data_IF_440438629295
#
_entry.id   IF_440438629295
#
_cell.length_a   1.000
_cell.length_b   1.000
_cell.length_c   1.000
_cell.angle_alpha   90.00
_cell.angle_beta   90.00
_cell.angle_gamma   90.00
#
_symmetry.space_group_name_H-M   'P 1'
#
loop_
_entity.id
_entity.type
_entity.pdbx_description
1 polymer ?
#
# COMPACT_ATOMS: atom_id res chain seq x y z
N UNK A 1 2.82 -1.26 43.58
CA UNK A 1 1.21 -0.69 43.33
C UNK A 1 0.99 -0.58 42.09
N UNK A 2 2.36 0.26 40.86
CA UNK A 2 2.07 0.94 39.60
C UNK A 2 1.93 -0.57 38.54
N UNK A 3 2.14 -1.97 38.56
CA UNK A 3 2.32 -3.02 38.44
C UNK A 3 1.15 -3.65 37.86
N UNK A 4 0.09 -3.23 38.64
CA UNK A 4 -1.48 -3.76 38.93
C UNK A 4 -2.30 -2.48 38.23
N UNK A 5 -2.04 -1.75 38.16
CA UNK A 5 -2.65 -0.80 37.32
C UNK A 5 -2.27 -0.68 35.38
N UNK A 6 -1.27 -1.77 35.49
CA UNK A 6 -1.55 -1.74 33.44
C UNK A 6 -1.83 -3.00 33.33
N UNK A 7 -2.35 -3.54 34.02
CA UNK A 7 -3.04 -5.06 34.54
C UNK A 7 -4.58 -4.53 33.85
N UNK A 8 -5.21 -3.67 34.42
CA UNK A 8 -6.22 -3.29 34.44
C UNK A 8 -6.57 -2.13 32.85
N UNK A 9 -5.43 -1.27 32.61
CA UNK A 9 -5.30 -0.66 31.29
C UNK A 9 -6.11 -1.14 30.06
N UNK A 10 -6.30 -0.64 29.28
CA UNK A 10 -6.78 -1.01 28.42
C UNK A 10 -6.76 -0.78 27.32
N UNK A 11 -6.20 -1.53 26.33
CA UNK A 11 -5.33 -0.98 24.98
C UNK A 11 -6.03 0.63 24.60
N UNK A 12 -5.51 1.23 23.50
CA UNK A 12 -6.04 2.59 22.88
C UNK A 12 -6.67 2.06 21.78
N UNK A 13 -8.20 2.19 21.89
CA UNK A 13 -9.07 2.32 20.98
C UNK A 13 -9.62 3.76 20.37
N UNK A 14 -9.53 3.93 19.06
CA UNK A 14 -10.22 5.07 18.96
C UNK A 14 -11.50 5.09 17.45
N UNK A 15 -12.68 5.12 17.95
CA UNK A 15 -14.07 5.16 16.85
C UNK A 15 -14.11 6.16 16.64
N UNK A 16 -14.47 6.77 14.91
CA UNK A 16 -15.42 8.18 14.78
C UNK A 16 -16.12 7.82 13.98
N UNK A 17 -17.54 8.06 14.55
CA UNK A 17 -18.48 7.81 13.74
C UNK A 17 -19.22 9.38 13.28
N UNK A 18 -18.89 9.57 11.67
CA UNK A 18 -19.95 10.70 11.16
C UNK A 18 -21.06 10.30 10.38
N UNK A 19 -22.04 11.67 10.71
CA UNK A 19 -23.38 11.13 9.62
C UNK A 19 -23.17 12.46 8.64
N UNK A 20 -23.38 12.19 7.60
CA UNK A 20 -23.14 12.94 6.35
C UNK A 20 -24.93 12.74 5.12
N UNK A 21 -24.56 13.37 4.00
CA UNK A 21 -25.75 13.07 2.78
C UNK A 21 -24.57 13.08 1.84
N UNK A 22 -25.18 11.92 0.97
CA UNK A 22 -24.17 11.91 -0.38
C UNK A 22 -24.56 13.16 -1.39
N UNK A 23 -25.33 13.50 -0.92
CA UNK A 23 -25.62 14.97 -2.46
C UNK A 23 -25.10 15.93 -1.76
N UNK A 24 -24.40 16.23 -0.57
CA UNK A 24 -23.65 17.30 0.04
C UNK A 24 -22.46 17.69 -0.79
N UNK A 25 -22.35 18.82 -1.52
CA UNK A 25 -21.15 19.22 -1.87
C UNK A 25 -19.61 18.95 -1.19
N UNK A 26 -20.00 19.22 0.30
CA UNK A 26 -19.03 18.92 0.67
C UNK A 26 -18.90 17.75 1.50
N UNK A 27 -19.41 16.79 0.96
CA UNK A 27 -19.22 15.42 1.03
C UNK A 27 -17.83 14.41 1.06
N UNK A 28 -17.52 13.95 1.96
CA UNK A 28 -15.72 13.31 1.62
C UNK A 28 -15.85 12.04 1.33
N UNK A 29 -17.05 11.10 0.93
CA UNK A 29 -17.47 9.70 1.16
C UNK A 29 -16.38 8.98 0.06
N UNK A 30 -16.51 9.96 -1.13
CA UNK A 30 -15.83 8.95 -1.97
C UNK A 30 -13.98 8.99 -1.86
N UNK A 31 -13.57 10.37 -1.56
CA UNK A 31 -12.27 10.47 -0.91
C UNK A 31 -12.15 9.27 -0.06
N UNK A 32 -12.61 9.37 1.20
CA UNK A 32 -12.47 8.37 1.65
C UNK A 32 -12.16 7.15 1.26
N UNK A 33 -13.06 6.29 0.52
CA UNK A 33 -12.89 5.48 -0.10
C UNK A 33 -11.54 5.22 -0.93
N UNK A 34 -11.51 6.21 -1.92
CA UNK A 34 -10.38 6.19 -2.96
C UNK A 34 -8.96 6.11 -2.10
N UNK A 35 -8.46 6.84 -1.72
CA UNK A 35 -7.69 6.94 -0.70
C UNK A 35 -7.23 5.84 0.02
N UNK A 36 -8.50 5.00 1.00
CA UNK A 36 -8.07 4.11 1.81
C UNK A 36 -7.45 2.79 0.24
N UNK A 37 -6.53 2.55 0.21
CA UNK A 37 -5.59 1.40 -0.75
C UNK A 37 -6.03 0.68 -0.67
N UNK A 38 -5.48 -0.56 0.61
CA UNK A 38 -5.35 -1.75 1.09
C UNK A 38 -7.09 -2.70 1.71
N UNK A 39 -7.66 -3.12 0.89
CA UNK A 39 -9.02 -3.95 1.52
C UNK A 39 -8.57 -5.02 1.41
N UNK A 40 -8.80 -5.80 2.26
CA UNK A 40 -8.79 -7.58 2.36
C UNK A 40 -10.61 -7.77 2.77
N UNK A 41 -11.44 -7.26 2.81
CA UNK A 41 -12.24 -7.45 3.53
C UNK A 41 -13.54 -6.45 2.83
N UNK A 42 -14.42 -7.02 2.59
CA UNK A 42 -15.66 -6.28 1.97
C UNK A 42 -17.08 -6.88 2.34
N UNK A 43 -18.31 -6.57 3.25
CA UNK A 43 -19.21 -6.81 3.61
C UNK A 43 -20.30 -5.72 3.44
N UNK A 44 -21.27 -6.45 3.05
CA UNK A 44 -22.46 -5.58 2.69
C UNK A 44 -24.05 -5.88 3.52
N UNK A 45 -24.72 -5.59 4.78
CA UNK A 45 -26.32 -6.32 4.81
C UNK A 45 -27.55 -5.58 4.18
N UNK A 46 -28.30 -6.29 3.74
CA UNK A 46 -30.03 -5.43 3.03
C UNK A 46 -30.58 -5.93 3.94
N UNK A 47 -31.23 -5.84 4.94
CA UNK A 47 -32.13 -6.01 5.61
C UNK A 47 -33.43 -6.85 4.67
N UNK A 48 -33.90 -7.95 5.41
CA UNK A 48 -35.34 -8.13 4.61
C UNK A 48 -35.46 -8.87 2.85
N UNK A 49 -33.83 -8.91 2.33
CA UNK A 49 -33.84 -9.21 0.90
C UNK A 49 -33.92 -10.54 0.63
N UNK A 50 -34.60 -11.19 0.65
CA UNK A 50 -34.72 -12.52 0.35
C UNK A 50 -34.30 -12.55 -1.48
N UNK A 51 -34.39 -11.49 -2.41
CA UNK A 51 -33.77 -11.88 -3.81
C UNK A 51 -33.06 -10.56 -4.24
N UNK A 52 -31.83 -11.47 -4.19
CA UNK A 52 -30.80 -10.18 -4.80
C UNK A 52 -30.80 -10.13 -6.17
N UNK A 53 -30.77 -8.53 -6.58
CA UNK A 53 -30.82 -8.05 -7.71
C UNK A 53 -29.25 -8.25 -8.72
N UNK A 54 -29.87 -8.89 -10.35
CA UNK A 54 -28.96 -9.54 -11.26
C UNK A 54 -28.03 -8.41 -11.19
N UNK A 55 -27.98 -7.17 -11.60
CA UNK A 55 -27.11 -5.91 -11.23
C UNK A 55 -26.10 -6.38 -10.14
N UNK A 56 -26.82 -6.16 -8.58
CA UNK A 56 -25.49 -6.17 -7.54
C UNK A 56 -24.84 -7.53 -7.42
N UNK A 57 -25.52 -8.95 -8.16
CA UNK A 57 -24.66 -10.09 -8.04
C UNK A 57 -23.41 -9.96 -9.24
N UNK A 58 -23.92 -9.36 -10.19
CA UNK A 58 -22.82 -9.37 -11.42
C UNK A 58 -21.56 -8.29 -11.37
N UNK A 59 -21.74 -7.72 -10.34
CA UNK A 59 -20.93 -6.38 -9.90
C UNK A 59 -20.34 -7.28 -8.51
N UNK A 60 -20.50 -7.96 -7.83
CA UNK A 60 -19.89 -8.72 -6.46
C UNK A 60 -18.99 -9.75 -7.23
N UNK A 61 -19.58 -10.68 -8.53
CA UNK A 61 -18.75 -11.37 -9.11
C UNK A 61 -17.45 -10.66 -9.95
N UNK A 62 -17.68 -9.30 -10.50
CA UNK A 62 -16.65 -8.75 -11.17
C UNK A 62 -15.44 -8.40 -10.19
N UNK A 63 -15.46 -8.18 -9.05
CA UNK A 63 -14.55 -7.92 -8.50
C UNK A 63 -13.38 -9.09 -8.43
N UNK A 64 -11.75 -7.80 -8.47
CA UNK A 64 -10.64 -8.40 -8.80
C UNK A 64 -10.35 -8.75 -10.27
N UNK A 65 -9.11 -9.50 -11.18
CA UNK A 65 -8.67 -10.32 -9.57
C UNK A 65 -7.53 -9.81 -9.64
N UNK A 66 -7.04 -10.32 -8.48
CA UNK A 66 -5.57 -9.98 -7.51
C UNK A 66 -4.79 -10.61 -7.99
N UNK A 67 -3.25 -10.73 -8.19
CA UNK A 67 -2.30 -11.61 -8.62
C UNK A 67 -1.68 -11.82 -7.41
N UNK A 68 -0.96 -12.80 -7.26
CA UNK A 68 0.51 -13.41 -6.12
C UNK A 68 1.09 -13.82 -6.84
N UNK A 69 2.58 -12.97 -7.00
CA UNK A 69 3.96 -13.45 -7.70
C UNK A 69 4.92 -13.87 -6.03
N UNK A 70 5.45 -15.01 -5.92
CA UNK A 70 6.42 -15.15 -5.07
C UNK A 70 7.64 -14.61 -5.61
N UNK A 71 8.52 -14.99 -4.17
CA UNK A 71 9.77 -14.33 -4.50
C UNK A 71 10.65 -13.54 -5.69
N UNK A 72 9.57 -12.02 -5.26
CA UNK A 72 9.38 -10.91 -6.42
C UNK A 72 11.16 -9.92 -5.57
N UNK A 73 12.06 -9.95 -6.53
CA UNK A 73 12.62 -8.94 -5.96
C UNK A 73 12.48 -7.39 -6.16
N UNK A 74 12.80 -6.39 -5.23
CA UNK A 74 11.89 -5.23 -5.54
C UNK A 74 12.51 -4.45 -6.88
N UNK A 75 13.93 -4.82 -7.36
CA UNK A 75 14.11 -3.73 -8.29
C UNK A 75 13.92 -3.98 -9.78
N UNK A 76 12.82 -5.24 -9.31
CA UNK A 76 12.17 -5.10 -10.85
C UNK A 76 10.54 -3.99 -10.98
N UNK A 77 9.99 -3.91 -9.51
CA UNK A 77 9.47 -3.12 -9.63
C UNK A 77 9.50 -1.17 -9.69
N UNK A 78 10.58 -0.99 -9.78
CA UNK A 78 11.25 -0.06 -10.39
C UNK A 78 11.81 0.47 -11.66
N UNK A 79 12.07 -0.56 -12.26
CA UNK A 79 12.37 -0.91 -13.68
C UNK A 79 11.21 0.47 -14.50
N UNK A 80 12.18 0.60 -15.71
CA UNK A 80 11.14 1.61 -16.82
C UNK A 80 10.22 0.84 -17.28
N UNK A 81 10.19 -0.09 -17.44
CA UNK A 81 9.18 -1.38 -18.27
C UNK A 81 8.22 -1.27 -17.12
N UNK A 82 8.47 -1.62 -16.10
CA UNK A 82 7.53 -1.93 -15.32
C UNK A 82 6.24 -0.66 -14.90
N UNK A 83 7.06 0.76 -14.66
CA UNK A 83 6.30 1.88 -14.84
C UNK A 83 6.06 2.27 -15.59
N UNK A 84 6.15 2.15 -16.81
CA UNK A 84 5.90 2.99 -17.94
C UNK A 84 4.23 2.14 -18.69
N UNK A 85 4.20 0.39 -18.02
CA UNK A 85 3.19 -0.32 -18.64
C UNK A 85 2.12 0.22 -16.97
N UNK A 86 2.73 -0.01 -16.55
CA UNK A 86 1.72 -0.07 -15.03
C UNK A 86 0.99 0.90 -14.16
N UNK A 87 2.18 1.77 -13.95
CA UNK A 87 2.50 2.94 -13.24
C UNK A 87 1.40 4.01 -14.09
N UNK A 88 2.16 4.05 -15.16
CA UNK A 88 1.71 5.66 -15.96
C UNK A 88 0.68 5.36 -16.52
N UNK A 89 0.22 4.20 -17.02
CA UNK A 89 -0.93 4.03 -17.48
C UNK A 89 -2.37 3.65 -16.58
N UNK A 90 -1.99 3.30 -15.31
CA UNK A 90 -3.36 2.96 -14.55
C UNK A 90 -3.18 3.25 -13.18
N UNK A 91 -3.73 2.96 -12.18
CA UNK A 91 -3.38 2.55 -10.60
C UNK A 91 -2.82 1.10 -10.57
N UNK A 92 -1.78 1.09 -10.49
CA UNK A 92 -0.59 -0.22 -9.50
C UNK A 92 -0.63 -0.22 -8.14
N UNK A 93 -1.48 -1.18 -7.61
CA UNK A 93 -1.32 -1.57 -6.28
C UNK A 93 -0.19 -2.72 -6.04
N UNK A 94 0.18 -2.71 -5.28
CA UNK A 94 1.06 -3.80 -4.51
C UNK A 94 1.61 -3.57 -3.30
N UNK A 95 1.23 -5.35 -2.45
CA UNK A 95 1.54 -5.21 -1.18
C UNK A 95 2.36 -6.53 -0.37
N UNK A 96 3.29 -6.70 0.22
CA UNK A 96 3.85 -7.79 0.80
C UNK A 96 2.80 -8.40 1.46
N UNK A 97 2.66 -9.98 1.41
CA UNK A 97 1.95 -11.43 1.72
C UNK A 97 2.94 -11.86 2.64
N UNK A 98 2.00 -11.84 3.67
CA UNK A 98 2.77 -12.68 4.79
C UNK A 98 3.79 -12.27 6.01
N UNK A 99 3.82 -10.84 5.55
CA UNK A 99 5.01 -9.98 6.69
C UNK A 99 4.63 -9.64 7.43
N UNK A 100 4.84 -9.49 8.32
CA UNK A 100 4.56 -8.88 10.02
C UNK A 100 5.19 -7.48 10.07
N UNK A 101 4.26 -5.94 10.01
CA UNK A 101 4.86 -5.02 9.90
C UNK A 101 5.55 -4.64 10.94
N UNK A 102 5.60 -5.29 12.18
CA UNK A 102 6.53 -4.94 13.35
C UNK A 102 7.52 -5.56 13.55
N UNK A 103 7.34 -6.80 12.34
CA UNK A 103 8.99 -8.08 12.73
C UNK A 103 9.65 -7.99 11.95
N UNK A 104 9.06 -8.21 10.60
CA UNK A 104 9.77 -8.49 9.11
C UNK A 104 9.66 -7.07 7.73
N UNK A 105 10.37 -6.62 7.09
CA UNK A 105 10.39 -5.96 6.59
C UNK A 105 9.16 -5.39 5.19
N UNK A 106 8.69 -5.09 5.35
CA UNK A 106 7.53 -4.64 4.28
C UNK A 106 7.53 -3.69 3.40
N UNK A 107 7.15 -3.79 2.17
CA UNK A 107 6.78 -2.88 1.09
C UNK A 107 4.60 -3.12 0.47
N UNK A 108 5.06 -1.55 0.10
CA UNK A 108 3.72 -1.27 -0.35
C UNK A 108 3.56 -0.21 -1.54
N UNK A 109 3.20 -0.21 -3.00
CA UNK A 109 2.85 0.14 -3.73
C UNK A 109 1.85 0.91 -3.88
N UNK A 110 1.93 2.68 -3.60
CA UNK A 110 0.78 2.97 -3.93
C UNK A 110 -0.02 3.20 -5.17
N UNK A 111 -1.31 3.26 -5.53
CA UNK A 111 -2.20 3.97 -6.85
C UNK A 111 -1.34 5.37 -7.18
N UNK A 112 -0.61 5.92 -6.40
CA UNK A 112 -0.15 7.25 -6.93
C UNK A 112 1.14 7.49 -7.23
N UNK A 113 1.89 6.09 -7.19
CA UNK A 113 3.19 5.78 -8.03
C UNK A 113 4.54 5.78 -6.64
N UNK A 114 3.87 6.03 -5.40
CA UNK A 114 5.02 6.05 -4.49
C UNK A 114 4.90 4.40 -3.99
N UNK A 115 6.09 3.66 -3.97
CA UNK A 115 6.76 2.83 -2.92
C UNK A 115 7.18 2.94 -1.93
N UNK A 116 6.67 2.74 -0.94
CA UNK A 116 6.58 2.71 0.93
C UNK A 116 7.61 1.48 1.16
N UNK A 117 8.56 1.47 1.62
CA UNK A 117 9.21 0.27 2.60
C UNK A 117 8.96 0.65 4.37
N UNK A 118 8.71 -0.21 4.70
CA UNK A 118 8.50 -0.57 6.33
C UNK A 118 10.14 -1.30 6.19
N UNK A 119 11.09 -0.39 6.97
CA UNK A 119 12.48 -1.35 7.06
C UNK A 119 12.45 -1.64 8.76
N UNK A 120 13.27 -2.84 8.66
CA UNK A 120 14.06 -2.98 10.12
C UNK A 120 15.28 -1.99 10.24
N UNK A 121 15.98 -1.89 11.19
CA UNK A 121 17.17 -0.87 11.55
C UNK A 121 18.11 -1.36 10.91
N UNK A 122 18.35 -2.68 10.65
CA UNK A 122 19.67 -3.38 10.14
C UNK A 122 19.65 -3.06 8.63
N UNK A 123 18.35 -3.75 8.03
CA UNK A 123 18.03 -3.63 6.55
C UNK A 123 18.03 -1.84 6.05
N UNK A 124 17.67 -1.05 6.98
CA UNK A 124 17.39 0.08 6.50
C UNK A 124 19.07 1.18 6.63
N UNK A 125 19.70 0.36 7.48
CA UNK A 125 21.13 1.18 7.58
C UNK A 125 21.87 0.26 6.22
N UNK A 126 21.60 -0.92 6.05
CA UNK A 126 22.46 -1.77 5.11
C UNK A 126 21.93 -0.99 3.14
N UNK A 127 20.53 -0.72 3.39
CA UNK A 127 20.09 -0.23 2.21
C UNK A 127 20.89 1.00 1.77
N UNK A 128 21.08 2.00 2.95
CA UNK A 128 21.55 3.12 2.78
C UNK A 128 20.81 4.07 1.98
N UNK A 129 19.42 4.07 2.19
CA UNK A 129 18.28 4.96 1.60
C UNK A 129 17.67 5.67 2.52
N UNK A 130 17.34 6.82 2.24
CA UNK A 130 16.83 8.33 2.54
C UNK A 130 15.08 7.67 3.43
N UNK A 131 15.22 7.46 4.44
CA UNK A 131 13.60 7.54 5.09
C UNK A 131 13.91 8.16 6.49
N UNK A 132 12.59 8.28 7.48
CA UNK A 132 12.29 8.20 8.77
C UNK A 132 12.06 7.38 9.18
N UNK A 133 12.53 7.16 10.53
CA UNK A 133 11.96 6.44 12.09
C UNK A 133 10.00 6.69 11.95
N UNK A 134 10.05 4.87 12.21
CA UNK A 134 8.41 4.62 12.25
C UNK A 134 7.94 5.23 13.49
N UNK A 135 6.59 5.83 13.31
CA UNK A 135 5.83 6.39 14.35
C UNK A 135 5.06 5.73 15.73
N UNK A 136 5.52 4.27 14.78
CA UNK A 136 4.97 2.91 16.37
C UNK A 136 6.32 2.55 16.95
N UNK A 137 7.41 2.94 16.73
CA UNK A 137 8.62 2.61 17.72
C UNK A 137 8.56 3.13 19.13
N UNK A 138 8.39 1.90 19.92
CA UNK A 138 8.69 2.61 21.28
C UNK A 138 10.10 3.31 21.54
N UNK A 139 10.76 3.07 23.04
CA UNK A 139 11.42 3.79 23.48
C UNK A 139 12.94 3.67 22.30
N UNK A 140 12.74 2.53 21.82
CA UNK A 140 13.99 2.34 20.34
C UNK A 140 13.41 2.35 19.35
N UNK A 141 13.67 2.79 18.35
CA UNK A 141 13.82 3.20 16.95
C UNK A 141 13.78 1.55 16.05
N UNK A 142 12.96 0.75 15.97
CA UNK A 142 13.17 -0.18 15.18
C UNK A 142 13.03 -0.68 13.99
N UNK A 143 11.77 0.40 13.25
CA UNK A 143 11.46 0.47 11.91
C UNK A 143 12.03 1.91 11.73
N UNK A 144 12.34 2.21 10.47
CA UNK A 144 12.01 3.40 9.41
C UNK A 144 11.64 3.26 8.04
N UNK A 145 10.60 4.06 7.53
CA UNK A 145 9.89 4.40 6.72
C UNK A 145 10.74 5.07 5.81
N UNK A 146 10.87 4.50 3.98
CA UNK A 146 11.08 4.72 3.07
C UNK A 146 10.07 5.14 1.98
N UNK A 147 10.05 6.25 1.72
CA UNK A 147 9.39 6.91 0.44
C UNK A 147 10.28 7.17 -0.65
N UNK A 148 9.73 6.04 -1.95
CA UNK A 148 9.95 6.42 -3.26
C UNK A 148 9.35 6.78 -4.03
N UNK A 149 9.52 8.04 -4.32
CA UNK A 149 8.24 8.24 -5.81
C UNK A 149 8.83 7.55 -7.14
N UNK A 150 8.31 6.87 -7.51
CA UNK A 150 8.36 5.87 -9.27
C UNK A 150 8.11 6.90 -10.00
N UNK A 151 7.11 7.88 -9.89
CA UNK A 151 6.73 8.89 -10.83
C UNK A 151 8.04 9.55 -11.03
N UNK A 152 8.36 10.26 -10.51
CA UNK A 152 10.20 11.03 -10.43
C UNK A 152 11.18 10.12 -10.50
N UNK A 153 11.68 9.49 -9.96
CA UNK A 153 12.48 8.08 -10.59
C UNK A 153 12.05 8.39 -12.23
N UNK A 154 11.10 7.92 -12.83
CA UNK A 154 10.91 7.43 -14.30
C UNK A 154 11.13 8.90 -15.05
N UNK A 155 11.05 10.00 -14.99
CA UNK A 155 11.47 11.66 -15.78
C UNK A 155 13.24 11.54 -16.21
N UNK A 156 14.19 11.09 -14.85
CA UNK A 156 15.60 11.24 -15.04
C UNK A 156 16.24 9.23 -14.65
N UNK A 157 16.14 9.02 -15.70
CA UNK A 157 16.63 7.27 -15.88
C UNK A 157 18.18 7.85 -15.26
N UNK A 158 18.97 8.54 -15.80
CA UNK A 158 20.68 8.86 -15.15
C UNK A 158 20.45 9.57 -14.18
N UNK A 159 19.59 9.80 -13.41
CA UNK A 159 19.47 10.86 -12.14
C UNK A 159 20.80 9.79 -11.40
N UNK A 160 21.08 10.53 -10.03
CA UNK A 160 21.81 9.76 -9.04
C UNK A 160 20.88 9.12 -8.09
N UNK A 161 20.01 9.93 -7.94
CA UNK A 161 18.77 9.42 -7.15
C UNK A 161 18.43 8.31 -7.89
N UNK A 162 17.94 7.86 -9.12
CA UNK A 162 17.36 6.40 -9.72
C UNK A 162 18.56 5.62 -9.89
N UNK A 163 19.89 5.62 -9.74
CA UNK A 163 20.83 5.05 -9.52
C UNK A 163 21.42 4.32 -8.18
N UNK A 164 21.56 5.42 -7.46
CA UNK A 164 21.74 4.99 -5.92
C UNK A 164 20.43 4.04 -5.54
N UNK A 165 18.75 4.20 -5.99
CA UNK A 165 17.91 3.74 -5.08
C UNK A 165 17.87 2.18 -6.36
N UNK A 166 18.41 1.79 -7.40
CA UNK A 166 18.49 0.95 -8.12
C UNK A 166 20.10 -0.14 -7.55
N UNK A 167 21.07 0.36 -7.46
CA UNK A 167 22.13 -0.21 -6.77
C UNK A 167 21.79 -0.77 -5.30
N UNK A 168 20.92 -0.08 -4.74
CA UNK A 168 20.47 -0.48 -3.29
C UNK A 168 19.59 -1.88 -3.29
N UNK A 169 18.78 -1.82 -4.38
CA UNK A 169 17.56 -2.91 -4.51
C UNK A 169 19.13 -4.14 -5.22
N UNK A 170 19.42 -3.72 -6.08
CA UNK A 170 20.51 -4.87 -7.32
C UNK A 170 21.57 -5.58 -6.27
N UNK A 171 22.66 -4.92 -5.70
CA UNK A 171 23.57 -5.57 -5.61
C UNK A 171 23.56 -4.94 -3.97
N UNK A 172 23.48 -3.83 -3.29
CA UNK A 172 23.68 -3.94 -2.15
C UNK A 172 23.16 -4.96 -0.71
N UNK A 173 21.77 -5.06 -1.52
CA UNK A 173 20.52 -5.47 -0.71
C UNK A 173 19.50 -5.90 -1.31
N UNK A 174 19.42 -7.11 -1.93
CA UNK A 174 18.54 -8.03 -3.10
C UNK A 174 17.43 -8.55 -2.17
N UNK A 175 16.55 -7.24 -2.10
CA UNK A 175 14.96 -7.56 -1.36
C UNK A 175 14.31 -8.36 -2.17
N UNK A 176 13.70 -9.38 -1.38
CA UNK A 176 12.69 -10.32 -2.44
C UNK A 176 11.96 -10.58 -1.37
N UNK A 177 10.28 -10.40 -1.82
CA UNK A 177 9.17 -10.70 -1.07
C UNK A 177 7.79 -11.51 -1.90
N UNK A 178 7.70 -11.89 -1.48
CA UNK A 178 5.92 -12.46 -1.90
C UNK A 178 4.77 -11.07 -2.21
N UNK A 179 4.11 -10.42 -3.02
CA UNK A 179 3.37 -9.62 -3.61
C UNK A 179 1.98 -10.60 -3.87
N UNK A 180 0.94 -9.63 -2.84
CA UNK A 180 -0.32 -8.97 -3.90
C UNK A 180 -0.35 -8.19 -4.86
N UNK A 181 -0.84 -8.46 -5.97
CA UNK A 181 -0.74 -7.21 -7.40
C UNK A 181 -1.89 -6.90 -7.52
N UNK A 182 -2.36 -5.65 -7.78
CA UNK A 182 -3.92 -5.33 -8.73
C UNK A 182 -3.52 -4.30 -9.66
N UNK A 183 -4.31 -4.32 -10.76
CA UNK A 183 -3.77 -3.26 -11.64
C UNK A 183 -5.11 -2.83 -11.93
N UNK A 184 -5.77 -1.97 -12.37
CA UNK A 184 -6.89 -0.97 -12.61
C UNK A 184 -6.27 0.52 -14.00
N UNK A 185 -6.85 -0.25 -14.78
CA UNK A 185 -6.08 0.06 -16.26
C UNK A 185 -7.38 1.72 -15.91
N UNK A 186 -6.92 2.17 -15.92
CA UNK A 186 -7.51 3.99 -16.18
C UNK A 186 -7.33 4.49 -17.64
N UNK A 187 -6.54 3.81 -18.52
CA UNK A 187 -6.25 4.15 -20.18
C UNK A 187 -7.03 4.40 -21.02
N UNK A 188 -8.30 4.03 -20.58
CA UNK A 188 -9.17 4.38 -21.64
C UNK A 188 -10.76 4.64 -20.78
N UNK A 189 -10.81 5.97 -20.50
CA UNK A 189 -12.45 6.47 -20.82
C UNK A 189 -12.43 6.63 -22.01
N UNK A 190 -13.47 5.76 -22.42
CA UNK A 190 -14.58 5.62 -23.69
C UNK A 190 -14.97 7.26 -23.24
N UNK A 191 -14.77 7.88 -24.27
CA UNK A 191 -15.18 9.50 -24.62
C UNK A 191 -16.57 8.99 -25.34
N UNK A 192 -17.87 8.40 -24.20
CA UNK A 192 -19.50 9.00 -24.76
C UNK A 192 -19.69 9.81 -24.26
#
# INVERSE_FOLDING_TARGET
MATLCRLREVPRHLLVCEKSNFGHDKSRHRHIVETHYYNYRVSFLIPECGILSKELKDLVMAFGPYYSVKDLPLHELITHEFINTFVKKGSCSALTYNTNIDEDNAAALLPNGKLILSLDKDTYEETGLQGRPSRYSGRKIMKFIVSIDLMDLSFNPASKKYERVSWAFKEKKPLRFDFLLAWHQTGMKNKL
#
